data_IF_307251133795
#
_entry.id   IF_307251133795
#
_cell.length_a   1.000
_cell.length_b   1.000
_cell.length_c   1.000
_cell.angle_alpha   90.00
_cell.angle_beta   90.00
_cell.angle_gamma   90.00
#
_symmetry.space_group_name_H-M   'P 1'
#
loop_
_entity.id
_entity.type
_entity.pdbx_description
1 polymer ?
#
# COMPACT_ATOMS: atom_id res chain seq x y z
N UNK A 1 0.41 -13.38 -52.24
CA UNK A 1 1.45 -11.71 -51.04
C UNK A 1 1.89 -12.21 -50.12
N UNK A 2 3.70 -11.85 -50.19
CA UNK A 2 4.35 -12.64 -49.46
C UNK A 2 4.55 -12.19 -47.78
N UNK A 3 4.70 -13.33 -47.49
CA UNK A 3 4.59 -12.48 -45.70
C UNK A 3 5.93 -12.01 -45.36
N UNK A 4 6.63 -10.83 -44.81
CA UNK A 4 7.44 -9.71 -44.69
C UNK A 4 7.82 -10.02 -43.14
N UNK A 5 8.49 -10.96 -42.85
CA UNK A 5 8.94 -10.99 -41.07
C UNK A 5 10.52 -9.96 -41.05
N UNK A 6 10.21 -9.16 -39.82
CA UNK A 6 11.82 -8.51 -39.47
C UNK A 6 11.97 -8.59 -38.14
N UNK A 7 13.39 -8.88 -38.10
CA UNK A 7 14.05 -9.01 -36.69
C UNK A 7 14.24 -8.21 -35.75
N UNK A 8 15.02 -8.56 -34.76
CA UNK A 8 14.96 -7.73 -33.54
C UNK A 8 17.19 -7.27 -33.66
N UNK A 9 17.02 -6.17 -33.24
CA UNK A 9 18.58 -5.89 -33.13
C UNK A 9 18.37 -5.32 -31.64
N UNK A 10 19.64 -6.41 -30.93
CA UNK A 10 20.24 -6.29 -29.77
C UNK A 10 21.63 -5.36 -29.45
N UNK A 11 21.45 -4.18 -29.01
CA UNK A 11 22.74 -3.16 -28.57
C UNK A 11 23.24 -3.39 -27.15
N UNK A 12 24.20 -4.25 -27.13
CA UNK A 12 25.13 -4.32 -26.07
C UNK A 12 26.31 -3.68 -25.86
N UNK A 13 26.44 -2.38 -25.28
CA UNK A 13 27.85 -0.86 -25.00
C UNK A 13 28.41 -1.71 -23.48
N UNK A 14 29.85 -2.07 -23.58
CA UNK A 14 30.77 -2.21 -22.99
C UNK A 14 32.01 -1.30 -22.22
N UNK A 15 32.62 -1.48 -21.51
CA UNK A 15 33.80 -0.58 -21.33
C UNK A 15 33.31 0.65 -20.24
N UNK A 16 34.20 1.31 -19.47
CA UNK A 16 35.57 0.71 -19.20
C UNK A 16 35.89 1.31 -17.60
N UNK A 17 37.25 0.28 -17.31
CA UNK A 17 37.60 0.56 -16.00
C UNK A 17 38.43 2.20 -15.92
N UNK A 18 38.33 2.29 -14.45
CA UNK A 18 39.83 3.34 -14.03
C UNK A 18 39.93 2.74 -12.36
N UNK A 19 41.31 1.75 -12.26
CA UNK A 19 41.96 1.80 -11.11
C UNK A 19 42.70 2.70 -10.53
N UNK A 20 42.50 3.14 -9.43
CA UNK A 20 43.66 4.35 -8.60
C UNK A 20 44.10 2.88 -6.85
N UNK A 21 45.49 2.62 -7.55
CA UNK A 21 46.06 1.85 -6.36
C UNK A 21 46.48 3.02 -5.22
N UNK A 22 46.76 2.86 -4.10
CA UNK A 22 48.42 2.69 -3.21
C UNK A 22 48.10 2.29 -1.69
N UNK A 23 48.71 1.46 -1.27
CA UNK A 23 48.96 0.91 0.29
C UNK A 23 49.75 -0.51 0.44
N UNK A 24 50.97 -0.22 0.73
CA UNK A 24 51.61 -1.89 0.90
C UNK A 24 51.73 -2.30 2.15
N UNK A 25 51.16 -3.38 2.75
CA UNK A 25 51.25 -4.13 4.03
C UNK A 25 50.99 -5.74 3.85
N UNK A 26 51.85 -6.76 3.85
CA UNK A 26 51.69 -8.26 3.77
C UNK A 26 52.07 -8.58 5.40
N UNK A 27 51.72 -9.78 5.92
CA UNK A 27 51.36 -11.00 5.13
C UNK A 27 50.23 -11.38 5.65
N UNK A 28 49.31 -12.47 5.33
CA UNK A 28 48.38 -13.56 5.48
C UNK A 28 48.48 -14.49 6.87
N UNK A 29 47.41 -15.10 7.44
CA UNK A 29 47.22 -16.87 7.04
C UNK A 29 45.49 -16.93 6.46
N UNK A 30 45.60 -17.89 5.35
CA UNK A 30 44.10 -18.21 5.08
C UNK A 30 42.89 -18.79 5.96
N UNK A 31 41.42 -18.49 5.89
CA UNK A 31 41.02 -19.68 5.01
C UNK A 31 39.55 -19.68 4.73
N UNK A 32 38.96 -19.60 3.71
CA UNK A 32 38.02 -20.30 3.59
C UNK A 32 36.41 -19.38 3.99
N UNK A 33 35.64 -19.52 2.23
CA UNK A 33 34.11 -19.91 2.44
C UNK A 33 33.13 -18.45 1.98
N UNK A 34 32.85 -18.81 0.71
CA UNK A 34 31.33 -17.96 0.16
C UNK A 34 30.68 -17.10 0.71
N UNK A 35 30.49 -15.79 -0.45
CA UNK A 35 28.73 -15.25 -0.41
C UNK A 35 28.65 -13.73 -0.07
N UNK A 36 28.16 -13.07 -0.98
CA UNK A 36 27.75 -11.94 -0.79
C UNK A 36 26.48 -11.92 0.18
N UNK A 37 26.83 -11.47 1.36
CA UNK A 37 25.64 -11.27 2.21
C UNK A 37 25.29 -9.31 1.93
N UNK A 38 24.31 -9.19 1.31
CA UNK A 38 23.30 -7.90 0.63
C UNK A 38 22.36 -8.34 2.17
N UNK A 39 23.01 -7.47 2.69
CA UNK A 39 22.37 -7.27 4.12
C UNK A 39 21.06 -6.06 3.36
N UNK A 40 20.25 -6.10 3.32
CA UNK A 40 19.23 -5.20 2.97
C UNK A 40 18.82 -5.38 4.30
N UNK A 41 18.96 -3.86 4.61
CA UNK A 41 18.42 -3.00 5.77
C UNK A 41 16.73 -3.00 5.38
N UNK A 42 16.10 -3.88 6.42
CA UNK A 42 14.14 -3.86 6.45
C UNK A 42 14.51 -2.81 7.67
N UNK A 43 13.36 -1.72 6.50
CA UNK A 43 12.67 -0.68 6.80
C UNK A 43 12.23 -1.07 8.46
N UNK A 44 12.14 -0.36 9.25
CA UNK A 44 11.14 -0.22 10.60
C UNK A 44 10.04 -0.46 10.42
N UNK A 45 9.11 -1.47 10.84
CA UNK A 45 7.68 -1.43 10.84
C UNK A 45 7.14 -0.43 11.67
N UNK A 46 6.29 0.51 10.96
CA UNK A 46 6.08 1.65 11.77
C UNK A 46 5.28 1.52 13.45
N UNK A 47 6.14 1.42 14.55
CA UNK A 47 5.50 1.61 15.80
C UNK A 47 4.98 2.88 16.27
N UNK A 48 3.71 2.72 16.11
CA UNK A 48 2.51 3.54 16.28
C UNK A 48 1.06 3.50 16.40
N UNK A 49 0.47 2.70 16.92
CA UNK A 49 -0.73 2.39 17.39
C UNK A 49 -1.38 3.53 17.57
N UNK A 50 -2.17 3.95 16.20
CA UNK A 50 -3.38 4.67 17.28
C UNK A 50 -4.73 3.71 15.86
N UNK A 51 -5.26 2.97 16.89
CA UNK A 51 -6.84 2.58 16.43
C UNK A 51 -7.45 3.56 16.42
N UNK A 52 -8.67 4.25 15.30
CA UNK A 52 -9.05 4.83 14.75
C UNK A 52 -9.71 5.30 16.17
N UNK A 53 -9.72 6.69 16.22
CA UNK A 53 -10.69 6.91 17.57
C UNK A 53 -12.00 7.99 17.23
N UNK A 54 -12.98 7.45 18.10
CA UNK A 54 -14.26 8.82 18.02
C UNK A 54 -13.90 10.13 17.72
N UNK A 55 -13.89 10.65 16.94
CA UNK A 55 -14.29 12.38 17.49
C UNK A 55 -14.78 12.66 18.40
N UNK A 56 -14.75 13.83 18.80
CA UNK A 56 -15.63 14.35 20.00
C UNK A 56 -16.33 14.96 19.68
N UNK A 57 -17.31 14.49 19.58
CA UNK A 57 -18.54 14.89 18.45
C UNK A 57 -20.15 14.52 18.29
N UNK A 58 -20.08 13.34 19.58
CA UNK A 58 -21.29 12.14 19.15
C UNK A 58 -22.63 13.24 19.89
N UNK A 59 -23.10 14.11 18.86
CA UNK A 59 -24.22 14.56 19.31
C UNK A 59 -25.22 13.94 18.14
N UNK A 60 -26.32 12.99 18.39
CA UNK A 60 -27.14 12.44 17.25
C UNK A 60 -26.93 11.13 17.06
N UNK A 61 -27.40 9.72 17.35
CA UNK A 61 -27.73 8.60 17.20
C UNK A 61 -26.51 7.72 16.59
N UNK A 62 -25.69 8.12 16.12
CA UNK A 62 -24.26 7.73 15.57
C UNK A 62 -23.33 7.08 16.42
N UNK A 63 -23.35 5.94 16.23
CA UNK A 63 -22.42 4.61 16.80
C UNK A 63 -21.30 4.66 15.81
N UNK A 64 -20.24 4.99 16.33
CA UNK A 64 -18.68 4.68 15.38
C UNK A 64 -18.83 2.71 15.34
N UNK A 65 -18.24 2.95 14.43
CA UNK A 65 -18.17 1.70 14.00
C UNK A 65 -16.72 0.86 14.87
N UNK A 66 -17.19 -0.91 15.23
CA UNK A 66 -15.77 -1.01 16.05
C UNK A 66 -15.10 -1.22 14.59
N UNK A 67 -13.47 -1.01 15.28
CA UNK A 67 -12.42 -1.38 14.35
C UNK A 67 -11.69 -2.60 14.92
N UNK A 68 -11.26 -3.62 14.70
CA UNK A 68 -10.33 -4.71 15.09
C UNK A 68 -9.23 -4.25 15.32
N UNK A 69 -8.47 -4.81 16.40
CA UNK A 69 -7.47 -3.91 16.68
C UNK A 69 -6.07 -4.30 15.84
N UNK A 70 -5.87 -5.10 15.12
CA UNK A 70 -5.34 -5.87 13.90
C UNK A 70 -5.68 -4.96 12.69
N UNK A 71 -6.76 -4.39 12.78
CA UNK A 71 -7.02 -3.46 11.41
C UNK A 71 -7.19 -1.99 11.43
N UNK A 72 -6.37 -1.29 10.71
CA UNK A 72 -6.72 0.22 10.38
C UNK A 72 -7.38 0.69 9.28
N UNK A 73 -8.21 1.72 9.53
CA UNK A 73 -9.12 2.30 8.53
C UNK A 73 -8.30 3.91 7.90
N UNK A 74 -7.90 4.35 6.75
CA UNK A 74 -6.88 4.77 6.26
C UNK A 74 -7.11 5.64 4.78
N UNK A 75 -7.03 6.75 4.92
CA UNK A 75 -6.93 7.45 3.84
C UNK A 75 -5.97 7.44 2.97
N UNK A 76 -5.96 6.95 1.71
CA UNK A 76 -4.83 7.23 0.74
C UNK A 76 -4.16 8.44 0.67
N UNK A 77 -3.14 8.61 0.48
CA UNK A 77 -2.04 10.36 0.49
C UNK A 77 -1.59 10.17 -0.90
N UNK A 78 -1.51 9.56 -1.32
CA UNK A 78 -0.65 8.91 -2.92
C UNK A 78 -1.39 7.69 -3.35
N UNK A 79 -1.08 7.61 -4.79
CA UNK A 79 -1.61 6.28 -5.43
C UNK A 79 -0.86 5.53 -5.04
N UNK A 80 -1.30 4.06 -4.76
CA UNK A 80 -0.82 2.57 -3.91
C UNK A 80 -0.05 2.28 -5.30
N UNK A 81 1.02 1.44 -4.55
CA UNK A 81 1.94 0.49 -5.38
C UNK A 81 1.15 -0.44 -4.88
N UNK A 82 2.04 -1.71 -6.23
CA UNK A 82 2.07 -3.54 -5.66
C UNK A 82 2.94 -3.36 -4.18
N UNK A 83 3.33 -2.85 -3.97
CA UNK A 83 4.76 -3.03 -2.58
C UNK A 83 4.21 -2.44 -1.57
N UNK A 84 3.53 -1.05 -1.77
CA UNK A 84 2.85 0.02 -0.82
C UNK A 84 1.89 0.85 -0.56
N UNK A 85 1.64 1.27 0.20
CA UNK A 85 0.23 2.20 0.48
C UNK A 85 0.89 3.31 1.12
N UNK A 86 1.10 4.52 0.67
CA UNK A 86 1.03 5.71 1.67
C UNK A 86 -0.65 6.21 1.99
N UNK A 87 -0.52 6.50 3.10
CA UNK A 87 -1.40 6.85 4.01
C UNK A 87 -2.25 7.66 5.30
N UNK A 88 -2.88 8.18 5.46
CA UNK A 88 -2.83 8.74 6.49
C UNK A 88 -4.19 7.93 7.52
N UNK A 89 -3.88 8.07 9.05
CA UNK A 89 -4.78 7.56 9.97
C UNK A 89 -6.22 8.27 9.75
N UNK A 90 -7.62 7.65 10.08
CA UNK A 90 -8.34 8.28 10.24
C UNK A 90 -8.89 8.15 11.94
N UNK A 91 -9.94 9.52 11.70
CA UNK A 91 -10.65 9.29 13.03
C UNK A 91 -12.28 9.27 12.82
N UNK A 92 -13.29 8.69 12.66
CA UNK A 92 -14.85 8.57 12.82
C UNK A 92 -15.12 9.52 13.45
N UNK A 93 -15.87 10.87 12.28
CA UNK A 93 -16.71 11.66 12.27
C UNK A 93 -17.82 11.35 12.37
N UNK A 94 -19.04 11.13 13.07
CA UNK A 94 -19.90 11.32 13.23
C UNK A 94 -20.91 12.36 12.78
N UNK A 95 -21.70 12.48 11.96
CA UNK A 95 -22.31 13.51 11.37
C UNK A 95 -23.54 13.02 10.94
N UNK A 96 -25.00 13.59 12.00
CA UNK A 96 -26.42 13.08 11.77
C UNK A 96 -26.47 13.28 10.01
N UNK A 97 -27.20 11.72 10.48
CA UNK A 97 -27.51 10.02 10.88
C UNK A 97 -26.18 9.72 10.25
N UNK A 98 -25.52 9.62 9.73
CA UNK A 98 -24.27 9.24 8.92
C UNK A 98 -23.15 9.66 9.19
N UNK A 99 -22.09 9.07 9.72
CA UNK A 99 -20.84 9.27 10.05
C UNK A 99 -19.70 8.83 9.13
N UNK A 100 -18.45 9.39 9.04
CA UNK A 100 -17.41 9.46 8.01
C UNK A 100 -16.07 9.28 8.48
N UNK A 101 -15.22 8.30 7.66
CA UNK A 101 -14.12 8.10 7.90
C UNK A 101 -13.26 9.90 7.34
N UNK A 102 -12.25 10.75 8.39
CA UNK A 102 -11.79 11.54 8.27
C UNK A 102 -10.02 11.73 8.22
N UNK A 103 -9.37 12.07 7.67
CA UNK A 103 -7.98 12.35 7.93
C UNK A 103 -7.65 12.71 9.63
N UNK A 104 -7.06 11.99 10.01
CA UNK A 104 -6.46 12.21 11.60
C UNK A 104 -5.58 13.28 11.15
N UNK A 105 -5.50 13.84 12.86
CA UNK A 105 -3.68 14.80 12.54
C UNK A 105 -2.61 13.98 12.29
N UNK A 106 -2.13 14.25 11.79
CA UNK A 106 -0.21 13.67 11.45
C UNK A 106 -0.12 13.41 10.02
N UNK A 107 1.44 12.92 9.77
CA UNK A 107 1.84 12.81 8.35
C UNK A 107 1.31 11.47 8.18
N UNK A 108 1.45 11.47 6.94
CA UNK A 108 1.05 10.05 5.92
C UNK A 108 2.15 9.20 6.21
N UNK A 109 1.66 8.20 6.77
CA UNK A 109 2.46 6.72 7.10
C UNK A 109 2.99 6.21 5.30
N UNK A 110 3.47 5.15 5.56
CA UNK A 110 3.68 3.87 4.60
C UNK A 110 3.72 2.53 5.65
N UNK A 111 2.89 1.59 4.47
CA UNK A 111 2.17 0.81 5.01
C UNK A 111 3.12 -0.55 3.41
N UNK A 112 3.63 -1.81 4.12
CA UNK A 112 4.27 -2.60 3.36
C UNK A 112 3.41 -3.45 2.74
N UNK A 113 3.28 -4.40 1.76
CA UNK A 113 2.43 -5.34 1.86
C UNK A 113 3.31 -7.20 2.36
N UNK A 114 2.56 -7.66 3.05
CA UNK A 114 3.28 -8.46 2.98
C UNK A 114 2.90 -10.02 2.14
N UNK A 115 4.15 -11.05 2.30
CA UNK A 115 3.80 -11.86 0.97
C UNK A 115 2.76 -12.26 1.20
N UNK A 116 2.10 -12.72 -0.20
CA UNK A 116 0.63 -13.04 -0.23
C UNK A 116 -0.54 -12.27 -0.06
N UNK A 117 -0.11 -11.08 0.13
CA UNK A 117 -1.23 -10.01 0.54
C UNK A 117 -2.28 -9.93 -0.69
N UNK A 118 -3.50 -9.87 -0.69
CA UNK A 118 -5.02 -9.39 -0.99
C UNK A 118 -5.52 -8.26 -0.86
N UNK A 119 -6.32 -8.44 -2.19
CA UNK A 119 -6.68 -6.69 -2.40
C UNK A 119 -8.52 -6.64 -2.52
N UNK A 120 -9.37 -5.81 -2.18
CA UNK A 120 -10.75 -6.25 -3.14
C UNK A 120 -11.00 -4.65 -3.13
N UNK A 121 -11.53 -4.60 -4.08
CA UNK A 121 -12.50 -3.35 -4.66
C UNK A 121 -13.37 -3.42 -4.16
N UNK A 122 -14.71 -2.00 -3.96
CA UNK A 122 -16.24 -2.24 -3.61
C UNK A 122 -16.92 -1.82 -4.98
N UNK A 123 -17.71 -2.55 -5.90
CA UNK A 123 -18.67 -2.15 -6.24
C UNK A 123 -19.72 -0.90 -6.05
N UNK A 124 -20.51 -0.58 -6.88
CA UNK A 124 -21.53 0.08 -7.26
C UNK A 124 -22.45 -0.14 -6.11
N UNK A 125 -22.57 -1.33 -5.63
CA UNK A 125 -23.66 -2.57 -4.71
C UNK A 125 -23.17 -2.48 -3.88
N UNK A 126 -21.65 -1.92 -3.01
CA UNK A 126 -20.97 -2.42 -2.11
C UNK A 126 -21.00 -4.10 -1.70
N UNK A 127 -20.60 -4.61 -2.75
CA UNK A 127 -19.99 -5.80 -2.68
C UNK A 127 -18.58 -5.37 -2.66
N UNK A 128 -17.86 -6.60 -2.17
CA UNK A 128 -16.19 -6.32 -2.28
C UNK A 128 -15.98 -7.81 -3.26
N UNK A 129 -14.98 -7.48 -4.19
CA UNK A 129 -14.77 -8.11 -5.41
C UNK A 129 -13.16 -8.41 -5.12
N UNK A 130 -12.49 -10.08 -5.50
CA UNK A 130 -10.99 -10.05 -5.48
C UNK A 130 -10.22 -9.25 -6.89
N UNK A 131 -9.40 -8.24 -6.02
CA UNK A 131 -8.13 -7.89 -7.23
C UNK A 131 -7.12 -8.33 -7.06
N UNK A 132 -5.90 -8.28 -8.65
CA UNK A 132 -4.42 -8.10 -7.70
C UNK A 132 -4.25 -6.99 -7.83
N UNK A 133 -3.21 -7.20 -6.84
CA UNK A 133 -2.74 -5.97 -6.31
C UNK A 133 -2.28 -4.34 -6.81
N UNK A 134 -1.71 -5.23 -8.76
CA UNK A 134 -1.67 -4.63 -9.51
C UNK A 134 -2.94 -3.73 -10.37
N UNK A 135 -4.24 -4.18 -10.00
CA UNK A 135 -5.46 -3.97 -10.38
C UNK A 135 -5.76 -3.12 -9.28
N UNK A 136 -5.48 -2.97 -7.96
CA UNK A 136 -5.86 -1.85 -6.91
C UNK A 136 -4.76 -0.80 -6.74
N UNK A 137 -3.59 -1.18 -7.17
CA UNK A 137 -2.87 0.18 -7.36
C UNK A 137 -2.73 1.15 -8.65
N UNK A 138 -3.20 0.37 -9.66
CA UNK A 138 -4.06 1.34 -11.10
C UNK A 138 -5.25 2.35 -10.62
N UNK A 139 -6.26 1.52 -9.76
CA UNK A 139 -7.32 2.01 -9.56
C UNK A 139 -7.53 3.02 -8.63
N UNK A 140 -6.19 3.15 -7.67
CA UNK A 140 -6.20 4.06 -6.36
C UNK A 140 -5.47 5.46 -6.81
N UNK A 141 -4.41 5.13 -7.73
CA UNK A 141 -4.08 6.30 -9.01
C UNK A 141 -5.14 6.97 -9.97
N UNK A 142 -5.86 5.84 -10.24
CA UNK A 142 -6.97 6.64 -11.16
C UNK A 142 -7.98 7.65 -10.36
N UNK A 143 -8.37 6.80 -9.26
CA UNK A 143 -9.25 7.76 -8.20
C UNK A 143 -8.48 8.67 -7.92
N UNK A 144 -7.56 8.93 -7.43
CA UNK A 144 -6.66 9.98 -6.44
C UNK A 144 -6.61 10.94 -7.74
N UNK A 145 -6.05 10.79 -9.37
CA UNK A 145 -5.89 11.42 -10.26
C UNK A 145 -7.34 11.98 -10.73
N UNK A 146 -8.28 11.56 -11.04
CA UNK A 146 -9.17 11.85 -11.22
C UNK A 146 -9.19 11.56 -12.76
N UNK A 147 -8.50 10.72 -13.09
CA UNK A 147 -8.63 10.22 -14.71
C UNK A 147 -9.50 9.53 -14.92
N UNK A 148 -10.44 9.63 -15.98
CA UNK A 148 -11.41 8.63 -16.71
C UNK A 148 -11.23 7.31 -16.36
N UNK A 149 -11.79 6.40 -15.53
CA UNK A 149 -11.90 4.86 -15.75
C UNK A 149 -13.10 4.12 -16.45
N UNK A 150 -12.98 3.02 -17.41
CA UNK A 150 -13.72 2.01 -17.87
C UNK A 150 -14.94 1.76 -16.35
N UNK A 151 -15.89 2.57 -16.47
CA UNK A 151 -17.10 2.39 -15.91
C UNK A 151 -17.64 1.20 -14.65
N UNK A 152 -16.74 0.87 -14.20
CA UNK A 152 -16.86 -0.55 -13.78
C UNK A 152 -16.45 -0.53 -12.53
N UNK A 153 -15.61 -0.18 -11.52
CA UNK A 153 -15.22 0.42 -10.25
C UNK A 153 -15.13 1.67 -9.84
N UNK A 154 -16.63 2.31 -8.75
CA UNK A 154 -16.60 3.94 -8.55
C UNK A 154 -15.07 4.03 -8.03
N UNK A 155 -15.15 5.43 -7.68
CA UNK A 155 -14.41 6.01 -6.70
C UNK A 155 -14.90 6.68 -5.47
N UNK A 156 -14.83 5.61 -4.22
CA UNK A 156 -15.48 6.34 -3.24
C UNK A 156 -14.19 7.51 -2.49
N UNK A 157 -15.52 8.44 -1.44
CA UNK A 157 -14.65 9.95 -1.30
C UNK A 157 -13.79 9.26 0.16
N UNK A 158 -12.71 10.20 -0.21
CA UNK A 158 -11.23 10.31 0.65
C UNK A 158 -10.62 8.71 0.28
N UNK A 159 -10.84 8.28 -0.80
CA UNK A 159 -10.13 6.82 -1.02
C UNK A 159 -9.51 6.14 0.17
N UNK A 160 -10.94 6.12 1.32
CA UNK A 160 -10.73 4.90 3.12
C UNK A 160 -10.46 3.73 2.54
N UNK A 161 -9.38 3.26 2.75
CA UNK A 161 -9.15 2.08 2.94
C UNK A 161 -9.00 1.19 4.13
N UNK A 162 -9.48 -0.35 4.21
CA UNK A 162 -9.11 -0.98 5.36
C UNK A 162 -7.65 -1.74 5.10
N UNK A 163 -6.98 -1.19 5.90
CA UNK A 163 -5.66 -2.29 6.09
C UNK A 163 -6.10 -3.55 7.52
N UNK A 164 -5.64 -5.32 6.52
CA UNK A 164 -5.42 -5.60 8.00
C UNK A 164 -4.38 -6.04 7.48
N UNK A 165 -3.58 -5.91 9.23
CA UNK A 165 -2.05 -5.85 9.43
C UNK A 165 -1.86 -7.40 9.94
N UNK A 166 -1.09 -7.80 9.40
CA UNK A 166 -0.17 -8.90 10.31
C UNK A 166 0.52 -8.70 11.47
N UNK A 167 1.13 -9.81 12.13
CA UNK A 167 1.62 -9.90 13.46
C UNK A 167 3.44 -8.99 13.38
N UNK A 168 3.57 -8.72 12.05
CA UNK A 168 4.93 -7.93 11.50
C UNK A 168 4.10 -6.45 11.48
N UNK A 169 3.22 -5.71 11.42
CA UNK A 169 2.52 -5.05 11.14
C UNK A 169 2.64 -4.29 9.11
N UNK A 170 2.68 -5.81 8.75
CA UNK A 170 2.33 -5.46 7.46
C UNK A 170 1.54 -5.78 6.52
N UNK A 171 0.75 -5.55 5.39
CA UNK A 171 -0.80 -5.51 5.06
C UNK A 171 -0.64 -7.23 4.23
N UNK A 172 -1.55 -7.92 5.24
CA UNK A 172 -2.06 -8.84 4.95
C UNK A 172 -3.59 -8.90 3.83
N UNK A 173 -4.13 -7.89 4.21
CA UNK A 173 -5.22 -7.57 3.24
C UNK A 173 -5.49 -6.43 3.19
N UNK A 174 -6.41 -5.81 2.46
CA UNK A 174 -6.24 -4.41 1.78
C UNK A 174 -8.22 -4.04 1.43
N UNK A 175 -8.95 -3.47 1.96
CA UNK A 175 -10.19 -3.42 1.49
C UNK A 175 -10.22 -2.04 1.15
N UNK A 176 -10.74 -1.66 -0.14
CA UNK A 176 -11.76 -0.27 -0.25
C UNK A 176 -12.77 0.09 0.17
N UNK A 177 -13.36 1.06 1.43
CA UNK A 177 -14.29 0.91 1.83
C UNK A 177 -15.06 1.72 1.19
N UNK A 178 -16.50 0.81 0.96
CA UNK A 178 -17.52 1.71 0.25
C UNK A 178 -18.32 2.27 1.04
N UNK A 179 -19.26 3.16 0.22
CA UNK A 179 -20.05 4.58 1.38
C UNK A 179 -21.03 3.83 2.45
N UNK A 180 -21.66 1.94 2.12
CA UNK A 180 -22.33 1.53 3.24
C UNK A 180 -21.73 0.46 4.42
N UNK A 181 -20.61 0.11 4.32
CA UNK A 181 -19.71 -0.33 4.78
C UNK A 181 -18.42 -0.03 5.16
N UNK A 182 -18.38 0.50 6.51
CA UNK A 182 -17.60 1.23 7.27
C UNK A 182 -16.30 0.79 7.50
N UNK A 183 -16.12 -0.52 7.72
CA UNK A 183 -15.30 -1.69 8.35
C UNK A 183 -16.05 -3.02 7.72
N UNK A 184 -14.68 -3.89 7.04
CA UNK A 184 -14.83 -5.12 6.95
C UNK A 184 -14.46 -6.05 7.75
N UNK A 185 -15.92 -6.68 8.56
CA UNK A 185 -15.09 -7.87 9.68
C UNK A 185 -15.07 -9.24 8.56
N UNK A 186 -13.78 -9.77 8.79
CA UNK A 186 -13.63 -11.12 8.37
C UNK A 186 -14.40 -12.12 8.67
#
# INVERSE_FOLDING_TARGET
MPIRSLPLALVAVAAAVTLTACGPGDPEPAATGAGPTAGGTAAPAPTGGATAKPGDGATGGCIPPSVPSNHRIVNLAKAATETTVHAKDTTYLCNDPVGNWADAAGEAKTYTFAVGATAKLSDLNNMLHPVPLARFAAHSDFCLNHTSAPDTDPCYDRHTVELVLDSSGRIAKIYEVGRVRQVVAD
#
